data_IF_563034100899
#
_entry.id   IF_563034100899
#
_cell.length_a   1.000
_cell.length_b   1.000
_cell.length_c   1.000
_cell.angle_alpha   90.00
_cell.angle_beta   90.00
_cell.angle_gamma   90.00
#
_symmetry.space_group_name_H-M   'P 1'
#
loop_
_entity.id
_entity.type
_entity.pdbx_description
1 polymer ?
#
# COMPACT_ATOMS: atom_id res chain seq x y z
N UNK A 1 -21.32 -12.56 -5.13
CA UNK A 1 -23.23 -12.87 -5.78
C UNK A 1 -24.19 -12.57 -4.76
N UNK A 2 -24.19 -12.92 -3.99
CA UNK A 2 -25.20 -12.38 -2.50
C UNK A 2 -25.15 -10.79 -2.22
N UNK A 3 -23.93 -10.30 -2.31
CA UNK A 3 -23.59 -8.90 -2.29
C UNK A 3 -24.21 -7.67 -3.23
N UNK A 4 -24.05 -8.46 -4.28
CA UNK A 4 -25.14 -7.98 -5.70
C UNK A 4 -26.33 -7.69 -5.34
N UNK A 5 -27.25 -8.86 -5.03
CA UNK A 5 -28.67 -9.32 -4.60
C UNK A 5 -29.18 -8.08 -3.32
N UNK A 6 -28.15 -7.92 -2.69
CA UNK A 6 -28.70 -6.96 -1.31
C UNK A 6 -28.74 -5.90 -2.11
N UNK A 7 -27.68 -5.28 -2.66
CA UNK A 7 -27.01 -4.17 -3.04
C UNK A 7 -28.75 -3.32 -3.95
N UNK A 8 -29.18 -4.32 -5.13
CA UNK A 8 -29.89 -4.28 -5.95
C UNK A 8 -30.94 -4.02 -5.20
N UNK A 9 -31.32 -4.65 -4.28
CA UNK A 9 -32.94 -4.58 -3.14
C UNK A 9 -32.31 -3.35 -2.76
N UNK A 10 -30.86 -2.96 -2.22
CA UNK A 10 -30.98 -1.59 -0.98
C UNK A 10 -31.76 0.05 -2.66
N UNK A 11 -31.04 -0.65 -3.71
CA UNK A 11 -31.37 0.44 -4.88
C UNK A 11 -32.90 0.83 -5.25
N UNK A 12 -33.54 -0.42 -5.61
CA UNK A 12 -35.23 -0.48 -5.59
C UNK A 12 -35.92 0.16 -4.33
N UNK A 13 -35.17 0.10 -3.10
CA UNK A 13 -36.18 0.65 -1.97
C UNK A 13 -36.12 2.66 -2.30
N UNK A 14 -34.48 2.23 -2.55
CA UNK A 14 -34.22 3.56 -2.70
C UNK A 14 -33.03 4.26 -3.90
N UNK A 15 -33.76 4.71 -4.88
CA UNK A 15 -33.27 4.64 -6.18
C UNK A 15 -32.13 6.17 -5.71
N UNK A 16 -32.16 7.10 -4.78
CA UNK A 16 -30.84 8.17 -4.47
C UNK A 16 -30.40 7.82 -3.07
N UNK A 17 -30.08 6.33 -2.93
CA UNK A 17 -28.97 6.01 -1.83
C UNK A 17 -27.79 6.00 -2.73
N UNK A 18 -26.96 7.14 -2.82
CA UNK A 18 -25.62 7.23 -3.29
C UNK A 18 -24.50 6.13 -2.84
N UNK A 19 -24.15 6.41 -1.03
CA UNK A 19 -23.87 4.51 -0.90
C UNK A 19 -24.64 3.23 -1.38
N UNK A 20 -25.21 3.17 -1.47
CA UNK A 20 -25.92 1.78 -2.27
C UNK A 20 -25.06 1.66 -3.67
N UNK A 21 -25.27 3.03 -4.45
CA UNK A 21 -24.62 2.88 -6.04
C UNK A 21 -23.54 2.75 -6.02
N UNK A 22 -22.42 3.19 -5.08
CA UNK A 22 -21.28 3.34 -4.77
C UNK A 22 -20.78 1.65 -4.48
N UNK A 23 -20.97 0.95 -3.59
CA UNK A 23 -21.15 0.11 -3.02
C UNK A 23 -21.36 -1.11 -4.12
N UNK A 24 -22.31 -0.80 -4.91
CA UNK A 24 -22.23 -1.17 -6.44
C UNK A 24 -21.36 -1.62 -6.96
N UNK A 25 -20.73 -0.20 -7.53
CA UNK A 25 -19.37 0.22 -8.07
C UNK A 25 -18.46 -0.87 -7.54
N UNK A 26 -18.37 -0.71 -6.17
CA UNK A 26 -17.18 -1.37 -5.58
C UNK A 26 -17.13 -2.98 -5.94
N UNK A 27 -18.27 -3.76 -5.63
CA UNK A 27 -18.48 -4.82 -5.87
C UNK A 27 -18.11 -5.08 -7.55
N UNK A 28 -18.81 -4.34 -8.41
CA UNK A 28 -18.42 -4.88 -9.62
C UNK A 28 -16.95 -4.44 -10.24
N UNK A 29 -16.13 -3.60 -9.87
CA UNK A 29 -14.65 -3.15 -9.86
C UNK A 29 -14.09 -4.48 -9.50
N UNK A 30 -15.03 -5.23 -8.09
CA UNK A 30 -13.98 -6.42 -7.35
C UNK A 30 -14.30 -7.81 -8.39
N UNK A 31 -15.22 -7.71 -9.35
CA UNK A 31 -15.39 -8.52 -10.35
C UNK A 31 -14.96 -8.06 -11.64
N UNK A 32 -14.20 -7.36 -11.83
CA UNK A 32 -13.04 -7.06 -12.92
C UNK A 32 -14.39 -6.36 -14.30
N UNK A 33 -15.03 -5.42 -13.76
CA UNK A 33 -16.56 -4.79 -14.65
C UNK A 33 -16.32 -3.59 -14.48
N UNK A 34 -14.79 -2.89 -14.90
CA UNK A 34 -15.30 -1.66 -14.70
C UNK A 34 -15.72 -0.68 -15.23
N UNK A 35 -16.33 -1.22 -16.47
CA UNK A 35 -17.28 -0.23 -17.36
C UNK A 35 -18.49 -0.35 -16.79
N UNK A 36 -19.29 -1.12 -16.20
CA UNK A 36 -20.61 -1.00 -15.24
C UNK A 36 -20.56 -0.57 -13.70
N UNK A 37 -19.12 -0.45 -13.44
CA UNK A 37 -18.64 0.24 -12.08
C UNK A 37 -18.65 1.78 -12.04
N UNK A 38 -18.29 1.96 -13.34
CA UNK A 38 -17.96 3.33 -13.64
C UNK A 38 -19.70 4.29 -13.69
N UNK A 39 -20.29 3.52 -14.24
CA UNK A 39 -22.10 3.83 -14.43
C UNK A 39 -22.79 3.57 -12.94
N UNK A 40 -22.42 2.99 -12.41
CA UNK A 40 -23.04 3.13 -10.57
C UNK A 40 -22.18 4.52 -9.89
N UNK A 41 -20.70 4.41 -10.07
CA UNK A 41 -20.11 5.52 -9.33
C UNK A 41 -20.56 6.88 -9.47
N UNK A 42 -20.77 6.97 -11.08
CA UNK A 42 -21.60 7.94 -11.71
C UNK A 42 -22.73 8.88 -11.24
N UNK A 43 -23.70 7.54 -11.03
CA UNK A 43 -24.79 7.67 -10.26
C UNK A 43 -24.52 8.55 -8.58
N UNK A 44 -23.93 7.32 -8.42
CA UNK A 44 -23.29 7.83 -6.83
C UNK A 44 -23.10 9.41 -6.73
N UNK A 45 -22.53 9.74 -7.88
CA UNK A 45 -21.76 11.23 -7.39
C UNK A 45 -22.80 12.17 -8.36
N UNK A 46 -23.80 11.59 -9.22
CA UNK A 46 -25.03 12.86 -9.46
C UNK A 46 -25.66 12.90 -8.15
N UNK A 47 -26.07 11.88 -7.00
CA UNK A 47 -27.03 12.16 -6.25
C UNK A 47 -25.65 12.77 -4.70
N UNK A 48 -24.77 12.37 -4.74
CA UNK A 48 -24.11 12.76 -3.94
C UNK A 48 -22.46 13.45 -4.47
N UNK A 49 -22.46 14.87 -4.80
CA UNK A 49 -21.39 15.46 -5.39
C UNK A 49 -20.08 15.63 -4.59
N UNK A 50 -20.00 15.63 -3.31
CA UNK A 50 -19.17 15.63 -2.20
C UNK A 50 -18.48 14.45 -1.94
N UNK A 51 -18.99 13.37 -2.38
CA UNK A 51 -18.27 11.70 -2.09
C UNK A 51 -17.19 11.68 -2.98
N UNK A 52 -16.25 11.96 -2.13
CA UNK A 52 -15.09 11.62 -2.91
C UNK A 52 -14.54 10.32 -2.64
N UNK A 53 -15.17 9.24 -2.52
CA UNK A 53 -15.03 7.84 -2.85
C UNK A 53 -15.58 7.89 -3.92
N UNK A 54 -17.05 8.43 -4.35
CA UNK A 54 -17.27 7.94 -5.82
C UNK A 54 -16.24 8.65 -6.67
N UNK A 55 -15.82 9.23 -7.08
CA UNK A 55 -14.75 9.59 -7.28
C UNK A 55 -13.70 8.90 -7.72
N UNK A 56 -13.42 8.34 -6.37
CA UNK A 56 -12.15 7.67 -6.85
C UNK A 56 -12.73 5.99 -6.91
N UNK A 57 -13.55 5.52 -7.25
CA UNK A 57 -13.90 4.65 -7.86
C UNK A 57 -13.85 4.52 -9.33
N UNK A 58 -14.52 5.90 -9.49
CA UNK A 58 -14.39 6.29 -11.22
C UNK A 58 -13.11 6.47 -11.69
N UNK A 59 -11.95 7.15 -11.00
CA UNK A 59 -10.61 7.00 -11.42
C UNK A 59 -10.05 5.84 -11.58
N UNK A 60 -10.28 4.76 -10.63
CA UNK A 60 -9.61 3.19 -10.41
C UNK A 60 -9.79 2.86 -12.05
N UNK A 61 -11.66 3.24 -12.26
CA UNK A 61 -11.73 2.30 -13.19
C UNK A 61 -11.54 2.65 -14.58
N UNK A 62 -11.05 4.11 -14.95
CA UNK A 62 -10.60 4.57 -15.73
C UNK A 62 -8.87 3.97 -16.39
N UNK A 63 -8.67 3.96 -14.61
CA UNK A 63 -7.11 3.85 -14.73
C UNK A 63 -6.74 2.53 -15.19
N UNK A 64 -7.72 1.90 -14.67
CA UNK A 64 -7.75 0.01 -15.48
C UNK A 64 -7.63 0.14 -16.77
N UNK A 65 -8.64 0.47 -17.34
CA UNK A 65 -9.18 0.55 -19.02
C UNK A 65 -8.28 1.39 -19.70
N UNK A 66 -7.04 2.16 -18.98
CA UNK A 66 -6.10 2.75 -19.80
C UNK A 66 -6.81 4.73 -20.35
N UNK A 67 -7.81 4.52 -19.81
CA UNK A 67 -8.31 5.89 -20.27
C UNK A 67 -7.73 7.52 -19.16
N UNK A 68 -6.62 7.73 -19.04
CA UNK A 68 -5.54 7.98 -18.42
C UNK A 68 -6.60 10.38 -18.48
N UNK A 69 -7.09 10.07 -19.62
CA UNK A 69 -7.58 11.73 -19.78
C UNK A 69 -9.07 12.09 -18.53
N UNK A 70 -9.69 11.00 -18.99
CA UNK A 70 -11.00 11.04 -18.41
C UNK A 70 -10.53 10.47 -16.47
N UNK A 71 -10.00 9.72 -16.27
CA UNK A 71 -9.31 9.88 -15.21
C UNK A 71 -8.74 11.00 -14.58
N UNK A 72 -8.02 11.80 -15.14
CA UNK A 72 -7.17 12.88 -15.12
C UNK A 72 -8.45 14.21 -14.99
N UNK A 73 -9.47 13.92 -15.33
CA UNK A 73 -10.43 15.03 -15.93
C UNK A 73 -11.52 14.77 -14.26
N UNK A 74 -11.56 13.48 -14.31
CA UNK A 74 -12.58 13.44 -12.79
C UNK A 74 -11.55 13.49 -11.73
N UNK A 75 -10.26 13.38 -11.34
CA UNK A 75 -9.71 13.45 -10.37
C UNK A 75 -9.30 14.88 -9.95
N UNK A 76 -9.60 15.80 -11.28
CA UNK A 76 -9.90 17.77 -10.99
C UNK A 76 -11.11 18.21 -10.11
N UNK A 77 -12.04 17.11 -10.95
CA UNK A 77 -13.35 17.42 -10.38
C UNK A 77 -13.26 17.45 -9.12
N UNK A 78 -12.64 15.75 -8.39
CA UNK A 78 -12.65 15.93 -7.14
C UNK A 78 -12.02 16.80 -6.32
N UNK A 79 -10.72 17.47 -6.63
CA UNK A 79 -10.02 18.52 -6.46
C UNK A 79 -11.11 20.13 -6.14
N UNK A 80 -12.07 20.00 -7.23
CA UNK A 80 -12.66 21.19 -6.95
C UNK A 80 -13.84 21.39 -6.26
N UNK A 81 -14.40 20.36 -5.82
CA UNK A 81 -15.76 20.01 -4.91
C UNK A 81 -14.84 19.97 -3.64
N UNK A 82 -13.66 19.20 -3.46
CA UNK A 82 -13.26 19.09 -2.02
C UNK A 82 -11.29 19.66 -2.00
N UNK A 83 -11.53 20.54 -2.29
CA UNK A 83 -10.06 21.35 -2.90
C UNK A 83 -8.77 21.21 -1.14
N UNK A 84 -9.31 20.84 0.15
CA UNK A 84 -8.99 20.58 0.97
C UNK A 84 -8.71 18.94 1.55
N UNK A 85 -9.55 18.50 0.94
CA UNK A 85 -9.52 16.98 0.80
C UNK A 85 -8.07 16.31 0.73
N UNK A 86 -7.20 15.40 1.53
CA UNK A 86 -5.93 15.06 1.02
C UNK A 86 -6.22 13.74 -0.27
N UNK A 87 -7.49 13.65 -0.02
CA UNK A 87 -7.57 11.74 -0.43
C UNK A 87 -8.33 12.14 -2.21
N UNK A 88 -8.80 13.67 -2.17
CA UNK A 88 -9.00 14.18 -3.73
C UNK A 88 -7.92 14.64 -4.63
N UNK A 89 -6.94 14.85 -3.34
CA UNK A 89 -5.88 15.49 -4.39
C UNK A 89 -4.75 14.23 -4.42
N UNK A 90 -4.87 13.33 -3.61
CA UNK A 90 -4.42 12.03 -4.07
C UNK A 90 -4.70 11.45 -5.21
N UNK A 91 -6.22 11.41 -5.57
CA UNK A 91 -6.46 11.04 -6.55
C UNK A 91 -6.03 11.86 -8.20
N UNK A 92 -5.26 13.12 -8.25
CA UNK A 92 -5.18 13.72 -9.32
C UNK A 92 -3.50 13.31 -8.98
N UNK A 93 -2.89 12.94 -8.61
CA UNK A 93 -1.46 12.51 -8.15
C UNK A 93 -1.52 11.27 -8.82
N UNK A 94 -2.12 10.30 -8.24
CA UNK A 94 -2.73 8.97 -8.63
C UNK A 94 -2.59 8.42 -10.08
N UNK A 95 -4.18 9.55 -11.06
CA UNK A 95 -4.47 9.71 -12.40
C UNK A 95 -3.05 10.62 -13.14
N UNK A 96 -2.69 11.40 -12.50
CA UNK A 96 -0.91 11.96 -13.37
C UNK A 96 0.13 11.03 -13.29
N UNK A 97 0.30 9.86 -12.37
CA UNK A 97 1.19 9.53 -12.30
C UNK A 97 1.35 7.69 -13.34
N UNK A 98 -0.02 7.50 -13.21
CA UNK A 98 -0.14 6.37 -14.54
C UNK A 98 -0.45 6.91 -15.77
N UNK A 99 -0.20 8.35 -16.16
CA UNK A 99 0.13 8.99 -17.77
C UNK A 99 0.88 8.85 -18.25
N UNK A 100 1.39 8.02 -19.52
CA UNK A 100 2.63 7.88 -20.20
C UNK A 100 3.66 8.66 -19.97
N UNK A 101 2.73 10.33 -20.30
CA UNK A 101 3.75 11.55 -20.01
C UNK A 101 4.48 11.83 -18.94
N UNK A 102 5.99 11.73 -19.50
CA UNK A 102 7.12 12.61 -18.30
C UNK A 102 6.68 13.45 -17.36
N UNK A 103 5.63 14.41 -18.08
CA UNK A 103 5.45 15.86 -17.17
C UNK A 103 4.05 15.71 -15.96
N UNK A 104 3.60 14.59 -16.16
CA UNK A 104 2.37 13.99 -15.93
C UNK A 104 3.45 13.69 -14.06
N UNK A 105 4.43 13.04 -14.39
CA UNK A 105 5.24 12.07 -13.33
C UNK A 105 5.35 13.48 -12.13
N UNK A 106 6.06 14.29 -12.39
CA UNK A 106 6.37 15.97 -11.75
C UNK A 106 5.45 16.26 -11.06
N UNK A 107 4.67 16.27 -11.18
CA UNK A 107 3.25 17.24 -11.23
C UNK A 107 2.58 15.81 -10.47
N UNK A 108 2.57 14.71 -10.16
CA UNK A 108 1.92 13.77 -9.58
C UNK A 108 2.53 13.77 -8.43
N UNK A 109 4.09 14.23 -8.47
CA UNK A 109 4.95 13.82 -6.85
C UNK A 109 4.50 14.72 -6.13
N UNK A 110 4.29 16.44 -6.51
CA UNK A 110 3.69 17.18 -6.13
C UNK A 110 2.31 17.62 -5.70
N UNK A 111 1.48 16.34 -6.14
CA UNK A 111 0.18 16.28 -5.59
C UNK A 111 -0.14 15.27 -4.68
N UNK A 112 1.43 14.14 -4.95
CA UNK A 112 1.44 13.65 -3.04
C UNK A 112 2.23 14.48 -2.32
N UNK A 113 3.26 14.65 -2.54
CA UNK A 113 3.32 15.67 -1.51
C UNK A 113 2.79 16.56 -0.61
N UNK A 114 1.71 17.50 -1.33
CA UNK A 114 0.62 18.23 -1.39
C UNK A 114 -0.37 17.52 -0.02
N UNK A 115 -0.91 16.09 -1.00
CA UNK A 115 -2.01 15.38 -0.23
C UNK A 115 -1.28 14.84 0.94
N UNK A 116 -0.01 14.86 1.48
CA UNK A 116 1.19 14.49 2.55
C UNK A 116 1.07 15.99 3.86
N UNK A 117 1.14 16.69 3.09
CA UNK A 117 0.77 18.14 3.77
C UNK A 117 -0.46 18.58 4.54
N UNK A 118 -1.48 18.58 3.34
CA UNK A 118 -2.78 18.72 3.89
C UNK A 118 -3.41 18.19 4.72
N UNK A 119 -2.70 16.79 5.19
CA UNK A 119 -3.62 15.57 6.18
C UNK A 119 -2.96 15.75 7.49
N UNK A 120 -2.09 16.77 7.67
CA UNK A 120 -1.41 17.24 9.16
C UNK A 120 -0.93 16.11 10.06
N UNK A 121 -1.27 14.49 9.23
CA UNK A 121 -1.19 13.60 9.92
C UNK A 121 -0.82 12.63 8.92
N UNK A 122 0.25 11.43 10.18
CA UNK A 122 0.92 10.53 9.05
C UNK A 122 0.21 8.96 9.14
N UNK A 123 -1.41 9.28 8.61
CA UNK A 123 -1.96 8.22 8.02
C UNK A 123 -2.50 8.02 6.76
N UNK A 124 -1.84 8.50 5.66
CA UNK A 124 -2.11 8.27 4.24
C UNK A 124 -0.99 7.60 3.59
N UNK A 125 -1.58 6.18 3.32
CA UNK A 125 -1.05 5.14 3.15
C UNK A 125 -0.61 5.04 2.14
N UNK A 126 -1.92 5.64 1.16
CA UNK A 126 -2.02 5.71 -0.33
C UNK A 126 -0.94 6.47 -1.21
N UNK A 127 -0.66 7.53 -0.97
CA UNK A 127 -0.18 8.65 -1.71
C UNK A 127 1.73 8.92 -0.40
N UNK A 128 1.55 8.11 -0.05
CA UNK A 128 3.19 8.01 0.91
C UNK A 128 3.36 6.71 -0.06
N UNK A 129 3.08 5.67 -0.08
CA UNK A 129 3.15 4.38 -0.83
C UNK A 129 3.67 5.09 -2.81
N UNK A 130 2.94 5.46 -3.03
CA UNK A 130 2.63 6.22 -4.60
C UNK A 130 3.84 6.91 -4.25
N UNK A 131 4.37 7.51 -4.00
CA UNK A 131 5.03 8.88 -3.72
C UNK A 131 7.03 8.06 -3.31
N UNK A 132 6.97 6.59 -2.82
CA UNK A 132 8.01 6.09 -2.72
C UNK A 132 8.29 5.40 -3.82
N UNK A 133 7.22 4.29 -4.49
CA UNK A 133 7.48 3.87 -5.53
C UNK A 133 8.11 5.11 -6.64
N UNK A 134 7.61 5.82 -6.95
CA UNK A 134 8.25 6.86 -7.92
C UNK A 134 9.44 7.13 -7.32
N UNK A 135 10.11 7.89 -6.08
CA UNK A 135 11.38 7.90 -6.11
C UNK A 135 12.18 6.46 -5.93
N UNK A 136 11.70 5.48 -5.63
CA UNK A 136 12.38 4.31 -6.35
C UNK A 136 13.02 4.17 -7.26
N UNK A 137 12.42 4.69 -8.39
CA UNK A 137 12.09 4.46 -9.78
C UNK A 137 13.12 5.58 -10.40
N UNK A 138 13.24 6.60 -9.13
CA UNK A 138 14.33 7.19 -9.65
C UNK A 138 15.59 7.11 -9.05
N UNK A 139 15.83 6.33 -8.29
CA UNK A 139 17.09 5.60 -7.76
C UNK A 139 16.98 6.82 -6.29
N UNK A 140 16.28 7.35 -5.90
CA UNK A 140 16.37 8.36 -5.02
C UNK A 140 16.11 7.57 -3.32
N UNK A 141 17.02 6.31 -3.14
CA UNK A 141 16.43 5.67 -2.06
C UNK A 141 16.47 6.22 -0.87
N UNK A 142 17.18 7.48 -0.57
CA UNK A 142 17.92 7.94 0.49
C UNK A 142 16.47 8.87 1.30
N UNK A 143 15.77 9.69 -0.24
CA UNK A 143 14.46 9.79 0.25
C UNK A 143 13.18 8.71 0.75
N UNK A 144 13.23 8.11 -0.06
CA UNK A 144 12.73 6.90 0.21
C UNK A 144 12.35 6.45 1.83
N UNK A 145 13.66 6.22 2.14
CA UNK A 145 13.63 6.38 3.58
C UNK A 145 13.50 6.87 4.70
N UNK A 146 14.05 8.74 4.62
CA UNK A 146 12.96 9.76 5.22
C UNK A 146 11.38 9.38 5.17
N UNK A 147 10.82 9.10 4.13
CA UNK A 147 9.50 9.65 4.02
C UNK A 147 8.79 8.06 4.56
N UNK A 148 9.06 7.15 4.72
CA UNK A 148 8.52 5.58 5.60
C UNK A 148 9.02 5.95 6.45
N UNK A 149 10.03 6.31 7.20
CA UNK A 149 10.38 6.68 9.12
C UNK A 149 9.54 7.90 9.18
N UNK A 150 9.31 8.91 8.61
CA UNK A 150 8.31 10.17 9.04
C UNK A 150 6.59 9.26 8.63
N UNK A 151 6.61 8.34 7.59
CA UNK A 151 5.33 7.76 8.22
C UNK A 151 5.09 6.94 9.37
N UNK A 152 6.05 6.11 9.83
CA UNK A 152 6.45 5.18 11.03
C UNK A 152 6.42 6.07 12.62
N UNK A 153 7.09 7.50 12.56
CA UNK A 153 6.89 8.05 13.81
C UNK A 153 6.01 8.20 14.11
N UNK A 154 5.05 9.55 12.53
CA UNK A 154 3.31 9.49 12.75
C UNK A 154 2.61 8.39 12.97
N UNK A 155 2.90 7.27 12.75
CA UNK A 155 1.66 6.78 13.23
C UNK A 155 1.55 5.93 14.77
N UNK A 156 2.87 6.43 15.32
CA UNK A 156 3.42 6.12 16.67
C UNK A 156 2.67 6.95 17.46
N UNK A 157 2.83 8.25 17.08
CA UNK A 157 2.09 9.67 17.56
C UNK A 157 0.62 8.93 18.02
N UNK A 158 0.39 9.17 16.76
CA UNK A 158 -1.41 8.62 16.99
C UNK A 158 -1.65 7.53 17.91
N UNK A 159 -0.91 6.55 18.05
CA UNK A 159 -1.46 5.25 18.95
C UNK A 159 -1.02 5.70 20.32
N UNK A 160 -0.11 6.84 20.61
CA UNK A 160 -0.06 6.94 22.15
C UNK A 160 -0.68 8.55 22.41
N UNK A 161 -1.41 8.90 21.23
CA UNK A 161 -2.21 9.94 21.50
C UNK A 161 -3.61 9.53 21.90
N UNK A 162 -3.96 8.62 21.05
CA UNK A 162 -5.32 7.47 21.29
C UNK A 162 -5.40 7.17 22.30
N UNK A 163 -4.61 5.96 23.45
CA UNK A 163 -4.22 5.94 24.44
C UNK A 163 -4.11 6.15 25.43
N UNK A 164 -3.57 7.73 25.37
CA UNK A 164 -3.29 8.65 26.37
C UNK A 164 -4.66 9.27 26.95
N UNK A 165 -6.02 10.33 25.51
CA UNK A 165 -7.07 9.91 25.94
C UNK A 165 -8.00 9.25 26.25
N UNK A 166 -7.98 8.04 26.05
CA UNK A 166 -8.87 6.95 26.73
C UNK A 166 -8.34 6.73 28.02
N UNK A 167 -7.27 6.73 28.82
CA UNK A 167 -6.70 6.56 29.72
C UNK A 167 -7.23 8.22 30.61
N UNK A 168 -7.31 9.27 30.08
CA UNK A 168 -7.53 10.59 30.41
C UNK A 168 -9.24 10.98 30.93
N UNK A 169 -9.97 9.95 29.68
CA UNK A 169 -11.64 9.71 30.32
C UNK A 169 -11.77 8.74 31.51
N UNK A 170 -10.80 7.78 31.75
CA UNK A 170 -11.25 6.57 32.87
C UNK A 170 -10.50 7.46 34.17
N UNK A 171 -9.56 8.34 34.06
CA UNK A 171 -9.76 9.06 35.53
C UNK A 171 -10.18 10.28 36.05
N UNK A 172 -11.51 10.60 35.44
CA UNK A 172 -12.31 11.13 35.47
C UNK A 172 -13.58 10.75 36.26
N UNK A 173 -13.65 9.63 36.26
CA UNK A 173 -14.74 9.68 36.59
C UNK A 173 -15.42 8.30 37.82
N UNK A 174 -14.28 8.15 38.79
CA UNK A 174 -14.33 7.38 39.66
C UNK A 174 -15.34 8.43 40.64
N UNK A 175 -16.81 8.51 40.65
CA UNK A 175 -17.57 8.47 41.75
C UNK A 175 -18.89 8.13 40.40
N UNK A 176 -20.07 7.13 41.26
CA UNK A 176 -20.87 6.71 41.13
C UNK A 176 -21.14 6.07 40.40
N UNK A 177 -21.08 4.64 40.03
CA UNK A 177 -22.26 3.33 40.09
C UNK A 177 -23.42 3.82 38.95
N UNK A 178 -23.59 2.67 38.13
CA UNK A 178 -24.52 2.44 37.13
C UNK A 178 -24.89 1.76 36.10
N UNK A 179 -24.67 0.60 35.76
CA UNK A 179 -25.05 -0.25 34.59
C UNK A 179 -25.24 0.64 33.40
N UNK A 180 -24.04 0.27 32.18
CA UNK A 180 -24.24 0.63 30.81
C UNK A 180 -23.42 -0.33 29.88
N UNK A 181 -24.23 -1.54 29.76
CA UNK A 181 -23.16 -2.26 28.80
C UNK A 181 -23.45 -1.61 27.36
N UNK A 182 -22.37 -0.79 26.80
CA UNK A 182 -22.21 -0.48 25.33
C UNK A 182 -20.88 -0.53 24.69
N UNK A 183 -20.98 -1.69 23.75
CA UNK A 183 -19.61 -1.89 22.72
C UNK A 183 -18.27 -1.55 23.56
N UNK A 184 -17.56 -2.31 23.01
CA UNK A 184 -16.08 -2.46 23.42
C UNK A 184 -15.65 -2.35 21.76
N UNK A 185 -16.42 -2.55 20.87
CA UNK A 185 -16.22 -2.74 19.48
C UNK A 185 -15.33 -2.00 18.82
N UNK A 186 -15.21 -0.80 19.11
CA UNK A 186 -14.32 0.41 18.08
C UNK A 186 -13.31 0.55 18.71
N UNK A 187 -12.97 0.27 19.61
CA UNK A 187 -11.15 -0.14 19.83
C UNK A 187 -10.45 -0.70 19.32
N UNK A 188 -11.27 -2.30 19.05
CA UNK A 188 -10.29 -3.69 17.82
C UNK A 188 -10.16 -3.29 16.69
N UNK A 189 -11.10 -2.46 16.41
CA UNK A 189 -10.79 -2.14 14.51
C UNK A 189 -10.12 -1.02 14.42
N UNK A 190 -9.84 -0.01 15.40
CA UNK A 190 -8.66 0.70 14.93
C UNK A 190 -7.17 0.47 15.27
N UNK A 191 -7.05 -0.11 16.18
CA UNK A 191 -5.68 -1.04 16.39
C UNK A 191 -5.19 -1.64 15.31
N UNK A 192 -6.17 -2.80 15.33
CA UNK A 192 -6.30 -3.53 14.43
C UNK A 192 -5.88 -2.69 12.55
N UNK A 193 -6.19 -1.87 12.58
CA UNK A 193 -6.26 -1.29 10.84
C UNK A 193 -4.08 -0.30 11.39
N UNK A 194 -4.69 0.12 12.48
CA UNK A 194 -3.02 0.52 12.35
C UNK A 194 -2.14 -0.66 12.18
N UNK A 195 -2.17 -1.35 12.78
CA UNK A 195 -1.13 -2.56 12.62
C UNK A 195 -0.92 -3.36 11.31
N UNK A 196 -2.15 -3.05 10.66
CA UNK A 196 -1.80 -3.24 8.84
C UNK A 196 -1.96 -2.06 8.38
N UNK A 197 -1.15 -0.91 8.81
CA UNK A 197 -0.14 0.51 8.06
C UNK A 197 0.63 0.28 8.20
N UNK A 198 1.37 -0.10 9.59
CA UNK A 198 2.54 -0.30 10.01
C UNK A 198 3.44 -1.26 9.48
N UNK A 199 2.93 -2.55 9.63
CA UNK A 199 3.18 -3.85 9.00
C UNK A 199 3.42 -3.35 7.66
N UNK A 200 2.60 -2.92 6.49
CA UNK A 200 2.93 -2.36 5.29
C UNK A 200 4.17 -1.42 4.75
N UNK A 201 3.83 -0.28 5.93
CA UNK A 201 5.27 0.60 5.67
C UNK A 201 7.16 -0.22 6.30
N UNK A 202 6.95 -1.07 6.98
CA UNK A 202 7.82 -2.05 7.50
C UNK A 202 8.67 -2.57 6.30
N UNK A 203 7.50 -3.39 5.78
CA UNK A 203 7.01 -4.29 4.73
C UNK A 203 8.37 -3.46 3.23
N UNK A 204 7.65 -1.95 3.39
CA UNK A 204 8.22 -1.31 2.33
C UNK A 204 9.76 -0.58 2.55
N UNK A 205 9.78 -0.33 3.75
CA UNK A 205 11.03 -0.08 4.20
C UNK A 205 12.35 -0.99 4.51
N UNK A 206 12.42 -2.25 4.29
CA UNK A 206 12.86 -3.49 4.17
C UNK A 206 13.41 -3.48 2.44
N UNK A 207 12.03 -3.52 1.72
CA UNK A 207 12.68 -3.57 0.34
C UNK A 207 13.23 -2.12 -0.25
N UNK A 208 13.21 -0.81 0.60
CA UNK A 208 14.11 -0.13 0.17
C UNK A 208 16.04 -0.27 0.75
N UNK A 209 15.60 -0.65 1.90
CA UNK A 209 16.89 -0.55 2.29
C UNK A 209 17.66 -2.38 1.99
N UNK A 210 16.86 -3.30 1.25
CA UNK A 210 17.77 -4.16 0.38
C UNK A 210 17.99 -3.81 -1.02
N UNK A 211 17.88 -2.89 -1.56
CA UNK A 211 18.03 -1.94 -3.03
C UNK A 211 19.46 -0.92 -2.04
N UNK A 212 19.22 -0.49 -1.20
CA UNK A 212 20.87 0.37 -0.62
C UNK A 212 21.60 -1.13 0.02
N UNK A 213 21.74 -2.05 0.05
CA UNK A 213 22.27 -3.09 0.27
C UNK A 213 22.51 -2.47 2.07
N UNK A 214 21.54 -2.65 2.50
CA UNK A 214 21.79 -2.35 4.20
C UNK A 214 20.86 -3.30 4.75
N UNK A 215 21.52 -4.62 4.33
CA UNK A 215 20.86 -6.04 4.67
C UNK A 215 20.30 -6.51 6.26
N UNK A 216 21.11 -5.75 7.04
CA UNK A 216 20.85 -6.05 8.63
C UNK A 216 19.44 -5.00 8.84
N UNK A 217 19.49 -3.89 8.43
CA UNK A 217 18.50 -2.94 8.87
C UNK A 217 17.21 -3.77 8.07
N UNK A 218 17.42 -3.96 6.49
CA UNK A 218 15.78 -4.52 5.90
C UNK A 218 15.84 -5.65 6.61
N UNK A 219 16.41 -6.92 7.00
CA UNK A 219 16.06 -7.82 7.94
C UNK A 219 14.95 -7.80 9.18
N UNK A 220 15.54 -6.31 9.75
CA UNK A 220 14.87 -6.29 11.42
C UNK A 220 13.96 -5.68 10.68
N UNK A 221 13.60 -4.88 9.74
CA UNK A 221 11.86 -4.22 9.15
C UNK A 221 11.31 -5.30 8.99
N UNK A 222 11.68 -6.14 8.05
CA UNK A 222 11.02 -7.50 7.65
C UNK A 222 10.54 -8.34 9.28
N UNK A 223 11.38 -8.54 10.00
CA UNK A 223 10.89 -9.27 11.36
C UNK A 223 9.52 -8.50 11.92
N UNK A 224 10.27 -7.03 12.12
CA UNK A 224 8.92 -6.06 12.48
C UNK A 224 8.01 -6.27 11.93
N UNK A 225 7.58 -6.41 10.45
CA UNK A 225 6.43 -6.17 10.05
C UNK A 225 5.98 -7.64 10.50
N UNK A 226 6.18 -8.90 10.30
CA UNK A 226 6.33 -10.62 10.54
C UNK A 226 5.40 -10.88 11.97
N UNK A 227 6.30 -9.86 12.86
CA UNK A 227 6.11 -9.53 14.29
C UNK A 227 4.74 -9.01 14.33
N UNK A 228 4.24 -7.79 13.62
CA UNK A 228 2.85 -7.01 13.67
C UNK A 228 2.06 -7.78 12.93
N UNK A 229 2.17 -8.59 11.81
CA UNK A 229 1.04 -9.20 10.85
C UNK A 229 2.04 -10.51 10.50
N UNK A 230 1.67 -11.52 10.95
CA UNK A 230 2.19 -12.90 10.59
C UNK A 230 2.38 -13.35 9.20
N UNK A 231 0.88 -12.80 8.94
CA UNK A 231 0.39 -13.38 7.62
C UNK A 231 0.58 -12.05 6.22
N UNK A 232 1.42 -11.40 6.51
CA UNK A 232 1.74 -10.29 5.55
C UNK A 232 2.66 -11.54 4.48
N UNK A 233 2.04 -11.69 3.60
CA UNK A 233 2.69 -12.27 2.42
C UNK A 233 3.91 -11.39 1.41
N UNK A 234 3.70 -10.29 1.52
CA UNK A 234 5.18 -9.45 0.99
C UNK A 234 6.09 -9.37 1.85
N UNK A 235 5.88 -9.33 3.04
CA UNK A 235 6.94 -9.38 4.08
C UNK A 235 7.50 -10.69 3.92
N UNK A 236 7.05 -11.68 3.88
CA UNK A 236 7.79 -13.06 3.99
C UNK A 236 8.21 -13.15 2.85
N UNK A 237 7.85 -12.59 1.41
CA UNK A 237 8.49 -12.86 0.18
C UNK A 237 9.57 -12.13 -0.01
N UNK A 238 9.85 -10.56 0.78
CA UNK A 238 10.22 -9.88 0.36
C UNK A 238 12.08 -10.40 1.73
N UNK A 239 11.76 -11.25 2.77
CA UNK A 239 12.77 -11.67 3.47
C UNK A 239 13.34 -13.19 3.04
N UNK A 240 12.31 -13.85 1.83
CA UNK A 240 12.84 -14.78 1.21
C UNK A 240 13.78 -14.12 -0.02
N UNK A 241 13.69 -13.10 -0.37
CA UNK A 241 14.70 -12.58 -1.67
C UNK A 241 15.67 -12.08 -1.00
N UNK A 242 15.84 -10.94 0.03
CA UNK A 242 16.88 -10.86 0.57
C UNK A 242 18.12 -11.79 1.29
N UNK A 243 17.58 -12.59 2.02
CA UNK A 243 18.18 -14.06 2.19
C UNK A 243 18.77 -14.39 0.65
N UNK A 244 18.21 -14.97 -0.47
CA UNK A 244 18.55 -15.14 -1.40
C UNK A 244 19.92 -14.42 -2.12
N UNK A 245 19.92 -12.65 -1.61
CA UNK A 245 20.72 -12.00 -2.44
C UNK A 245 22.04 -12.18 -1.69
N UNK A 246 21.62 -12.23 0.02
CA UNK A 246 22.78 -12.58 0.83
C UNK A 246 23.70 -13.87 0.85
N UNK A 247 23.14 -15.00 0.61
CA UNK A 247 23.64 -16.23 -0.01
C UNK A 247 24.11 -16.00 -1.56
N UNK A 248 24.18 -15.13 -2.15
CA UNK A 248 24.20 -15.06 -3.84
C UNK A 248 25.48 -14.48 -3.84
N UNK A 249 25.51 -13.43 -2.89
CA UNK A 249 26.87 -12.40 -2.88
C UNK A 249 28.15 -13.98 -1.97
N UNK A 250 27.70 -14.52 -1.40
CA UNK A 250 28.51 -15.22 -0.48
C UNK A 250 28.96 -16.98 -1.08
N UNK A 251 28.88 -17.16 -2.69
CA UNK A 251 29.86 -17.79 -3.08
C UNK A 251 30.72 -17.49 -4.59
N UNK A 252 31.87 -16.89 -3.91
CA UNK A 252 33.16 -16.81 -5.37
C UNK A 252 34.03 -17.24 -4.53
N UNK A 253 34.21 -17.73 -3.41
CA UNK A 253 35.32 -18.83 -3.16
C UNK A 253 35.51 -20.26 -2.56
N UNK A 254 34.74 -20.56 -3.13
CA UNK A 254 35.36 -22.04 -2.58
C UNK A 254 35.25 -23.22 -4.40
N UNK A 255 36.18 -23.30 -4.68
CA UNK A 255 36.44 -24.14 -6.04
C UNK A 255 37.46 -25.06 -5.21
N UNK A 256 36.80 -25.60 -4.03
CA UNK A 256 37.58 -26.91 -3.29
C UNK A 256 37.39 -28.26 -4.44
N UNK A 257 38.30 -28.18 -5.43
CA UNK A 257 38.72 -29.28 -6.48
C UNK A 257 38.82 -30.41 -5.48
N UNK A 258 38.67 -31.13 -4.86
CA UNK A 258 39.08 -32.44 -4.21
C UNK A 258 38.32 -33.17 -5.18
N UNK A 259 38.80 -33.86 -6.34
CA UNK A 259 38.49 -34.98 -6.48
C UNK A 259 39.83 -36.01 -6.64
N UNK A 260 40.30 -36.55 -5.29
CA UNK A 260 40.14 -38.30 -5.76
C UNK A 260 40.97 -39.18 -6.90
N UNK A 261 42.56 -39.43 -6.43
CA UNK A 261 42.66 -40.67 -6.90
C UNK A 261 42.34 -41.62 -7.18
N UNK A 262 42.32 -42.52 -8.07
CA UNK A 262 42.43 -43.69 -7.92
C UNK A 262 43.23 -44.85 -9.27
N UNK A 263 44.29 -45.68 -9.05
CA UNK A 263 44.91 -46.33 -10.08
C UNK A 263 44.64 -47.01 -10.50
N UNK A 264 44.68 -47.36 -11.94
CA UNK A 264 45.64 -48.60 -12.18
C UNK A 264 46.39 -48.71 -13.55
N UNK A 265 47.20 -49.18 -13.62
CA UNK A 265 48.27 -48.72 -14.61
C UNK A 265 48.15 -50.14 -15.48
N UNK A 266 49.21 -50.11 -16.16
CA UNK A 266 49.60 -50.79 -17.71
C UNK A 266 49.00 -50.58 -18.78
N UNK A 267 49.71 -50.55 -20.31
CA UNK A 267 50.76 -50.60 -20.05
C UNK A 267 50.86 -50.04 -22.01
N UNK A 268 52.68 -49.42 -22.12
CA UNK A 268 53.24 -48.73 -22.78
C UNK A 268 53.67 -50.22 -23.61
N UNK A 269 53.75 -50.19 -25.24
CA UNK A 269 54.84 -50.14 -25.44
C UNK A 269 54.66 -49.10 -27.51
N UNK A 270 55.99 -48.44 -27.43
CA UNK A 270 56.83 -48.62 -28.57
C UNK A 270 55.81 -47.74 -29.98
N UNK A 271 56.78 -46.84 -30.40
CA UNK A 271 57.19 -46.07 -31.62
C UNK A 271 57.27 -46.83 -32.43
N UNK A 272 57.17 -46.40 -34.09
CA UNK A 272 57.41 -45.00 -34.55
C UNK A 272 57.16 -45.04 -36.32
N UNK A 273 57.24 -44.08 -37.02
CA UNK A 273 57.41 -43.67 -38.46
C UNK A 273 55.81 -43.40 -39.34
N UNK A 274 55.36 -42.63 -39.66
CA UNK A 274 56.16 -41.43 -40.78
C UNK A 274 55.78 -40.19 -41.02
#
# INVERSE_FOLDING_TARGET
EKALAFVDKAISLDQQHAFAHRLKGDILLAQDLPDKATSNFFHAKEICPTDIASYEGMVECFLQRGQYSDAIMTAREAIEVAPRDPRAVTLVGLALSRAPQKEGRDRAKRAFRKALHLSGQPGMLRPLLALVDMCMEDGDLNMCVDLLQRGLEGSHEEAVGGMMMMMGATTSSTSTSGTGATDGTSTSTSTTHQHHQQDVLQTKLGEVLTLKEEFMDAMTCFHTALSINPDNLDAVRGLERLEKTMRGSGTMDEDVSEDCSSQQAQQRPTSPTY
#
